data_IF_100896280384
#
_entry.id   IF_100896280384
#
_cell.length_a   1.000
_cell.length_b   1.000
_cell.length_c   1.000
_cell.angle_alpha   90.00
_cell.angle_beta   90.00
_cell.angle_gamma   90.00
#
_symmetry.space_group_name_H-M   'P 1'
#
loop_
_entity.id
_entity.type
_entity.pdbx_description
1 polymer ?
#
# COMPACT_ATOMS: atom_id res chain seq x y z
N UNK A 1 12.83 35.33 15.64
CA UNK A 1 12.28 34.23 15.48
C UNK A 1 13.53 33.34 15.17
N UNK A 2 13.86 32.18 16.28
CA UNK A 2 14.70 31.11 15.82
C UNK A 2 14.73 30.29 14.63
N UNK A 3 16.11 30.53 13.95
CA UNK A 3 15.92 29.49 12.81
C UNK A 3 15.61 28.61 12.66
N UNK A 4 14.87 27.76 13.97
CA UNK A 4 14.19 26.55 13.75
C UNK A 4 12.42 26.32 13.75
N UNK A 5 12.06 27.84 14.12
CA UNK A 5 10.50 28.41 13.68
C UNK A 5 10.15 27.85 12.40
N UNK A 6 11.33 27.82 11.61
CA UNK A 6 10.79 27.63 9.98
C UNK A 6 10.81 25.78 9.44
N UNK A 7 11.36 25.65 10.32
CA UNK A 7 11.36 23.87 10.23
C UNK A 7 10.05 23.24 11.12
N UNK A 8 9.63 23.01 12.12
CA UNK A 8 9.25 22.67 12.71
C UNK A 8 7.93 23.59 14.05
N UNK A 9 6.38 23.49 13.85
CA UNK A 9 5.99 24.02 14.88
C UNK A 9 5.86 23.20 16.66
N UNK A 10 6.32 22.22 16.41
CA UNK A 10 6.40 21.21 17.81
C UNK A 10 7.40 22.25 18.63
N UNK A 11 7.08 22.40 19.78
CA UNK A 11 8.03 22.77 20.54
C UNK A 11 9.64 21.97 20.92
N UNK A 12 9.15 20.70 21.19
CA UNK A 12 10.20 19.67 22.04
C UNK A 12 10.88 19.71 20.70
N UNK A 13 10.87 19.39 19.23
CA UNK A 13 11.44 19.09 18.09
C UNK A 13 12.99 20.20 18.31
N UNK A 14 12.22 21.58 18.55
CA UNK A 14 12.91 22.75 18.25
C UNK A 14 13.78 22.68 19.47
N UNK A 15 14.09 22.40 20.78
CA UNK A 15 14.83 22.29 21.72
C UNK A 15 15.51 21.49 21.21
N UNK A 16 15.27 20.00 20.36
CA UNK A 16 16.33 18.92 19.97
C UNK A 16 17.02 19.48 18.52
N UNK A 17 16.33 20.46 17.99
CA UNK A 17 17.31 20.77 16.74
C UNK A 17 18.20 21.81 16.77
N UNK A 18 17.83 22.66 18.33
CA UNK A 18 18.86 23.30 18.96
C UNK A 18 20.49 22.64 18.85
N UNK A 19 19.86 21.85 19.97
CA UNK A 19 21.15 20.45 20.36
C UNK A 19 21.56 20.17 19.52
N UNK A 20 20.98 19.66 18.39
CA UNK A 20 21.58 18.73 17.14
C UNK A 20 22.67 19.48 16.36
N UNK A 21 22.38 20.86 16.27
CA UNK A 21 23.33 21.78 15.95
C UNK A 21 24.85 22.44 16.60
N UNK A 22 24.47 22.18 17.97
CA UNK A 22 25.51 22.31 18.73
C UNK A 22 26.53 21.44 18.93
N UNK A 23 26.11 20.12 18.51
CA UNK A 23 26.77 19.58 18.54
C UNK A 23 27.17 18.75 17.32
N UNK A 24 26.78 19.63 16.04
CA UNK A 24 27.33 19.21 14.79
C UNK A 24 26.30 17.77 13.92
N UNK A 25 25.27 17.58 14.58
CA UNK A 25 25.01 16.39 13.96
C UNK A 25 23.38 16.24 12.84
N UNK A 26 23.50 16.14 11.85
CA UNK A 26 22.89 16.36 10.76
C UNK A 26 21.09 16.04 10.75
N UNK A 27 20.45 16.55 10.80
CA UNK A 27 18.71 16.40 10.82
C UNK A 27 17.83 16.01 9.25
N UNK A 28 17.18 15.84 9.35
CA UNK A 28 16.18 15.83 8.09
C UNK A 28 15.91 16.95 7.88
N UNK A 29 15.92 18.02 8.60
CA UNK A 29 16.09 19.16 7.92
C UNK A 29 16.91 20.07 7.38
N UNK A 30 17.99 19.88 7.92
CA UNK A 30 19.14 19.93 7.43
C UNK A 30 19.51 19.22 5.66
N UNK A 31 18.99 18.00 5.53
CA UNK A 31 19.00 17.04 4.59
C UNK A 31 18.11 17.84 3.52
N UNK A 32 16.95 18.50 4.21
CA UNK A 32 15.46 18.80 3.30
C UNK A 32 16.41 20.18 2.18
N UNK A 33 17.00 21.06 2.95
CA UNK A 33 17.50 22.17 3.07
C UNK A 33 18.53 22.28 1.85
N UNK A 34 19.52 20.61 1.86
CA UNK A 34 20.62 20.38 1.01
C UNK A 34 19.80 19.65 -0.46
N UNK A 35 18.93 19.60 -0.13
CA UNK A 35 18.33 18.84 -1.73
C UNK A 35 17.61 19.87 -2.25
N UNK A 36 17.76 21.31 -2.02
CA UNK A 36 17.08 22.39 -2.59
C UNK A 36 18.00 23.29 -3.67
N UNK A 37 17.70 23.66 -5.09
CA UNK A 37 16.42 23.48 -5.49
C UNK A 37 16.30 21.92 -5.75
N UNK A 38 14.93 20.89 -5.41
CA UNK A 38 14.82 19.94 -5.86
C UNK A 38 14.81 19.83 -7.29
N UNK A 39 14.92 18.72 -8.17
CA UNK A 39 14.46 18.34 -9.36
C UNK A 39 13.37 18.62 -10.23
N UNK A 40 13.03 19.54 -11.11
CA UNK A 40 11.46 19.94 -11.78
C UNK A 40 11.00 19.15 -12.01
N UNK A 41 12.01 18.02 -13.37
CA UNK A 41 11.45 16.97 -14.51
C UNK A 41 10.99 15.90 -13.18
N UNK A 42 11.60 15.64 -11.67
CA UNK A 42 11.46 14.52 -11.03
C UNK A 42 9.96 14.88 -10.16
N UNK A 43 10.01 16.33 -9.89
CA UNK A 43 8.91 17.10 -9.09
C UNK A 43 7.64 17.23 -9.94
N UNK A 44 7.44 17.44 -11.46
CA UNK A 44 6.33 16.98 -12.26
C UNK A 44 5.90 15.85 -12.69
N UNK A 45 6.77 14.72 -12.36
CA UNK A 45 6.42 13.23 -12.87
C UNK A 45 6.71 12.84 -13.75
N UNK A 46 7.60 14.01 -14.89
CA UNK A 46 7.86 13.63 -16.64
C UNK A 46 9.31 13.37 -16.55
N UNK A 47 10.25 12.41 -15.54
CA UNK A 47 11.24 11.99 -15.79
C UNK A 47 10.82 10.21 -15.41
N UNK A 48 11.03 9.80 -16.50
CA UNK A 48 11.21 7.99 -16.32
C UNK A 48 12.38 7.41 -16.45
N UNK A 49 12.08 6.16 -15.01
CA UNK A 49 13.53 5.57 -15.21
C UNK A 49 13.38 3.91 -14.82
N UNK A 50 12.37 3.62 -15.66
CA UNK A 50 11.76 1.98 -15.81
C UNK A 50 12.55 1.35 -16.58
N UNK A 51 13.43 1.65 -17.31
CA UNK A 51 14.16 0.74 -18.27
C UNK A 51 15.23 1.58 -18.50
N UNK A 52 16.20 0.62 -18.70
CA UNK A 52 17.98 0.68 -19.23
C UNK A 52 17.95 1.82 -20.11
N UNK A 53 16.82 2.49 -21.27
CA UNK A 53 17.12 3.20 -22.35
C UNK A 53 16.60 4.69 -21.29
N UNK A 54 16.72 4.49 -20.10
CA UNK A 54 16.29 6.18 -19.73
C UNK A 54 17.50 6.83 -19.75
N UNK A 55 17.41 7.41 -18.20
CA UNK A 55 16.55 8.11 -18.05
C UNK A 55 15.52 9.09 -19.15
N UNK A 56 14.85 8.85 -19.44
CA UNK A 56 13.65 9.72 -20.77
C UNK A 56 13.26 10.92 -20.10
N UNK A 57 13.46 12.40 -20.21
CA UNK A 57 12.44 13.57 -19.41
C UNK A 57 11.73 14.17 -20.47
N UNK A 58 10.36 14.47 -20.49
CA UNK A 58 9.79 14.68 -21.29
C UNK A 58 9.89 17.24 -21.08
N UNK A 59 9.88 17.25 -22.52
CA UNK A 59 9.80 18.77 -22.31
C UNK A 59 8.72 18.54 -23.62
N UNK A 60 7.37 18.77 -23.12
CA UNK A 60 6.19 18.82 -23.82
C UNK A 60 6.16 19.48 -25.43
N UNK A 61 6.53 20.76 -25.17
CA UNK A 61 6.89 21.82 -26.54
C UNK A 61 7.58 21.63 -27.45
N UNK A 62 8.56 20.36 -27.42
CA UNK A 62 10.12 19.93 -28.28
C UNK A 62 9.56 18.73 -28.68
N UNK A 63 9.24 19.01 -29.72
CA UNK A 63 9.60 17.98 -31.11
C UNK A 63 10.98 16.78 -30.83
N UNK A 64 10.18 15.51 -30.81
CA UNK A 64 11.39 14.48 -30.79
C UNK A 64 12.09 14.54 -28.88
N UNK A 65 11.57 15.19 -28.10
CA UNK A 65 11.71 15.18 -27.03
C UNK A 65 10.71 15.38 -25.84
N UNK A 66 9.29 15.17 -26.81
CA UNK A 66 7.78 15.49 -26.44
C UNK A 66 7.70 13.93 -25.51
N UNK A 67 8.28 12.93 -25.82
CA UNK A 67 8.16 11.79 -25.86
C UNK A 67 9.26 11.04 -25.07
N UNK A 68 9.23 10.16 -24.74
CA UNK A 68 9.97 8.74 -24.32
C UNK A 68 10.62 8.00 -25.20
N UNK A 69 11.85 7.47 -24.79
CA UNK A 69 12.09 6.78 -26.27
C UNK A 69 11.58 5.55 -26.66
N UNK A 70 11.25 4.79 -25.83
CA UNK A 70 9.77 4.25 -26.52
C UNK A 70 8.32 4.53 -27.09
N UNK A 71 8.44 5.72 -26.77
CA UNK A 71 7.24 6.79 -27.36
C UNK A 71 6.17 7.04 -26.32
N UNK A 72 6.20 6.57 -24.85
CA UNK A 72 5.38 6.99 -24.07
C UNK A 72 5.39 8.79 -23.99
N UNK A 73 4.07 8.99 -23.55
CA UNK A 73 3.85 10.36 -23.68
C UNK A 73 4.30 10.49 -22.36
N UNK A 74 3.90 11.99 -21.81
CA UNK A 74 4.02 12.79 -20.52
C UNK A 74 2.90 12.03 -19.44
N UNK A 75 2.01 11.96 -19.63
CA UNK A 75 0.75 10.98 -19.32
C UNK A 75 1.34 10.26 -18.97
N UNK A 76 1.29 9.30 -19.88
CA UNK A 76 1.31 7.76 -19.31
C UNK A 76 2.95 7.53 -18.22
N UNK A 77 4.06 8.32 -18.70
CA UNK A 77 5.25 8.65 -17.42
C UNK A 77 4.71 9.12 -16.26
N UNK A 78 3.89 10.21 -16.29
CA UNK A 78 3.44 10.52 -15.22
C UNK A 78 2.20 9.51 -13.84
N UNK A 79 1.08 8.72 -14.96
CA UNK A 79 0.97 7.47 -14.50
C UNK A 79 1.31 6.62 -13.95
N UNK A 80 2.62 6.03 -14.77
CA UNK A 80 3.25 4.80 -14.44
C UNK A 80 4.24 5.40 -13.31
N UNK A 81 4.56 6.70 -13.21
CA UNK A 81 5.30 7.15 -11.54
C UNK A 81 3.96 6.97 -10.78
N UNK A 82 3.16 7.97 -10.32
CA UNK A 82 2.73 7.76 -9.23
C UNK A 82 1.78 6.55 -9.03
N UNK A 83 1.43 5.73 -9.76
CA UNK A 83 0.84 4.20 -9.37
C UNK A 83 2.31 3.54 -9.24
N UNK A 84 3.44 3.41 -9.03
CA UNK A 84 4.38 3.08 -8.62
C UNK A 84 4.10 3.45 -7.52
N UNK A 85 4.61 4.40 -7.15
CA UNK A 85 4.18 5.19 -5.47
C UNK A 85 3.37 4.36 -4.79
N UNK A 86 1.27 4.07 -5.18
CA UNK A 86 0.84 3.71 -4.53
C UNK A 86 1.45 1.83 -4.17
N UNK A 87 1.99 1.40 -5.42
CA UNK A 87 2.11 0.15 -5.43
C UNK A 87 3.32 -0.03 -4.33
N UNK A 88 4.23 1.10 -3.98
CA UNK A 88 5.12 0.83 -2.92
C UNK A 88 4.54 0.91 -1.52
N UNK A 89 3.62 1.85 -1.37
CA UNK A 89 2.49 1.75 -0.47
C UNK A 89 2.02 0.43 -0.12
N UNK A 90 1.51 -0.16 -1.28
CA UNK A 90 0.00 -1.31 -1.00
C UNK A 90 1.20 -2.26 -0.38
N UNK A 91 2.70 -2.27 -1.02
CA UNK A 91 3.47 -3.71 -1.08
C UNK A 91 3.52 -3.70 0.81
N UNK A 92 4.01 -2.34 1.41
CA UNK A 92 4.36 -1.71 2.81
C UNK A 92 2.82 -2.86 3.54
N UNK A 93 1.53 -2.29 3.38
CA UNK A 93 0.69 -2.61 4.41
C UNK A 93 0.44 -4.22 4.12
N UNK A 94 0.58 -4.50 2.66
CA UNK A 94 0.31 -5.66 2.31
C UNK A 94 1.32 -6.70 3.36
N UNK A 95 2.73 -6.79 3.71
CA UNK A 95 3.74 -7.56 4.08
C UNK A 95 3.04 -7.54 5.57
N UNK A 96 3.03 -6.34 5.95
CA UNK A 96 2.35 -6.08 7.56
C UNK A 96 1.08 -6.77 7.63
N UNK A 97 0.23 -6.93 6.80
CA UNK A 97 -1.17 -7.57 7.48
C UNK A 97 -0.91 -8.87 7.11
N UNK A 98 -0.14 -9.54 6.64
CA UNK A 98 0.66 -10.77 6.31
C UNK A 98 1.15 -11.62 7.37
N UNK A 99 2.20 -10.82 7.48
CA UNK A 99 2.45 -11.16 9.24
C UNK A 99 1.61 -11.36 10.26
N UNK A 100 1.23 -10.19 10.68
CA UNK A 100 0.21 -10.41 11.32
C UNK A 100 -1.06 -11.64 11.54
N UNK A 101 -1.68 -11.70 9.96
CA UNK A 101 -2.42 -12.99 9.79
C UNK A 101 -1.25 -14.74 10.10
N UNK A 102 -0.43 -14.44 9.83
CA UNK A 102 0.55 -15.50 9.91
C UNK A 102 1.14 -15.59 11.17
N UNK A 103 1.10 -14.71 12.06
CA UNK A 103 1.05 -14.82 13.69
C UNK A 103 -0.32 -15.15 14.34
N UNK A 104 -1.44 -14.56 13.77
CA UNK A 104 -2.93 -15.57 14.43
C UNK A 104 -2.83 -17.11 14.19
N UNK A 105 -2.41 -17.20 12.59
CA UNK A 105 -2.44 -18.53 12.18
C UNK A 105 -1.74 -19.30 13.40
N UNK A 106 -0.53 -19.31 13.46
CA UNK A 106 0.54 -19.60 14.59
C UNK A 106 0.15 -19.93 15.92
N UNK A 107 -0.72 -18.68 16.67
CA UNK A 107 -1.46 -18.64 17.63
C UNK A 107 -2.28 -19.71 17.42
N UNK A 108 -3.45 -20.06 16.54
CA UNK A 108 -4.05 -20.86 16.63
C UNK A 108 -3.41 -22.36 16.60
N UNK A 109 -2.75 -22.49 15.78
CA UNK A 109 -1.99 -23.65 16.03
C UNK A 109 -1.56 -24.43 17.00
N UNK A 110 -1.04 -23.35 18.13
CA UNK A 110 -0.05 -23.34 19.09
C UNK A 110 1.08 -23.49 18.97
N UNK A 111 1.17 -22.92 17.76
CA UNK A 111 3.06 -22.48 16.97
C UNK A 111 3.63 -21.40 17.63
N UNK A 112 2.76 -20.01 18.66
CA UNK A 112 3.18 -19.23 19.00
C UNK A 112 2.76 -18.59 19.93
N UNK A 113 3.96 -19.73 21.42
CA UNK A 113 3.30 -19.42 23.10
C UNK A 113 3.38 -18.12 23.62
N UNK A 114 4.38 -17.23 22.89
CA UNK A 114 4.57 -16.00 23.61
C UNK A 114 2.80 -15.10 23.05
N UNK A 115 1.93 -15.51 22.13
CA UNK A 115 1.08 -14.62 21.68
C UNK A 115 -0.54 -15.25 22.07
N UNK A 116 -1.40 -14.66 22.53
CA UNK A 116 -2.81 -15.36 22.96
C UNK A 116 -3.66 -14.55 22.36
N UNK A 117 -4.99 -15.10 21.58
CA UNK A 117 -6.19 -14.42 21.33
C UNK A 117 -6.40 -13.64 22.61
N UNK A 118 -6.93 -12.24 22.79
CA UNK A 118 -6.66 -11.89 23.54
C UNK A 118 -8.10 -11.04 23.53
N UNK A 119 -8.80 -10.71 22.07
CA UNK A 119 -10.11 -10.21 21.96
C UNK A 119 -10.74 -11.47 20.96
N UNK A 120 -10.97 -12.43 21.67
CA UNK A 120 -12.52 -13.22 21.43
C UNK A 120 -13.39 -12.72 21.13
N UNK A 121 -14.22 -12.04 21.34
CA UNK A 121 -15.45 -10.99 21.15
C UNK A 121 -15.09 -10.36 19.42
N UNK A 122 -13.90 -10.02 19.42
CA UNK A 122 -13.63 -9.14 18.17
C UNK A 122 -13.02 -10.46 16.67
N UNK A 123 -12.87 -11.57 17.08
CA UNK A 123 -12.15 -12.71 16.58
C UNK A 123 -13.87 -13.60 15.95
N UNK A 124 -14.25 -13.40 17.06
CA UNK A 124 -15.94 -13.86 16.16
C UNK A 124 -16.67 -12.84 15.24
N UNK A 125 -16.81 -11.88 15.99
CA UNK A 125 -17.45 -10.90 15.01
C UNK A 125 -16.91 -10.50 13.56
N UNK A 126 -15.20 -10.44 13.55
CA UNK A 126 -14.09 -11.20 12.28
C UNK A 126 -15.20 -11.93 11.91
N UNK A 127 -15.24 -12.84 12.20
CA UNK A 127 -15.63 -14.05 11.67
C UNK A 127 -16.97 -14.48 11.38
N UNK A 128 -17.82 -13.92 11.52
CA UNK A 128 -19.25 -13.82 11.91
C UNK A 128 -19.07 -12.62 10.26
N UNK A 129 -18.15 -11.80 10.02
CA UNK A 129 -18.82 -10.46 9.24
C UNK A 129 -18.22 -11.49 7.63
N UNK A 130 -16.93 -12.19 7.47
CA UNK A 130 -16.55 -13.19 6.61
C UNK A 130 -17.34 -14.47 6.36
N UNK A 131 -18.10 -14.37 6.87
CA UNK A 131 -19.03 -15.53 6.85
C UNK A 131 -18.72 -16.85 7.13
N UNK A 132 -17.71 -17.04 8.52
CA UNK A 132 -17.58 -18.18 8.40
C UNK A 132 -18.22 -18.76 10.07
N UNK A 133 -18.52 -20.38 9.97
CA UNK A 133 -19.06 -20.58 11.37
C UNK A 133 -18.19 -20.79 12.11
N UNK A 134 -18.71 -20.64 13.58
CA UNK A 134 -18.20 -20.42 14.79
C UNK A 134 -18.87 -21.19 15.96
N UNK A 135 -20.26 -22.05 15.50
CA UNK A 135 -20.96 -22.64 16.41
C UNK A 135 -19.85 -24.11 16.62
N UNK A 136 -19.55 -24.57 17.97
CA UNK A 136 -18.81 -25.97 18.10
C UNK A 136 -17.59 -25.99 18.41
N UNK A 137 -16.83 -24.72 17.53
CA UNK A 137 -15.35 -24.48 17.34
C UNK A 137 -14.77 -23.99 18.09
N UNK A 138 -13.47 -24.48 18.91
CA UNK A 138 -12.46 -23.85 19.92
C UNK A 138 -12.17 -21.97 19.49
N UNK A 139 -12.05 -21.37 20.46
CA UNK A 139 -11.26 -19.94 20.02
C UNK A 139 -10.46 -19.93 18.86
N UNK A 140 -9.39 -21.55 19.22
CA UNK A 140 -8.39 -21.28 18.15
C UNK A 140 -8.64 -22.02 17.10
N UNK A 141 -9.44 -22.88 16.71
CA UNK A 141 -10.14 -23.50 15.65
C UNK A 141 -10.72 -21.73 14.27
N UNK A 142 -11.44 -21.43 15.20
CA UNK A 142 -11.46 -19.97 14.68
C UNK A 142 -10.57 -19.13 14.30
N UNK A 143 -9.97 -18.86 15.38
CA UNK A 143 -8.62 -18.20 14.55
C UNK A 143 -7.70 -19.04 13.29
N UNK A 144 -7.36 -20.35 13.27
CA UNK A 144 -7.09 -21.13 12.42
C UNK A 144 -8.29 -20.20 11.17
N UNK A 145 -9.37 -20.76 11.05
CA UNK A 145 -9.82 -20.13 10.25
C UNK A 145 -10.00 -19.24 9.54
N UNK A 146 -9.83 -17.90 10.46
CA UNK A 146 -9.81 -16.15 10.03
C UNK A 146 -8.78 -16.16 9.62
N UNK A 147 -7.85 -16.39 10.22
CA UNK A 147 -6.24 -16.08 9.40
C UNK A 147 -6.10 -17.12 8.08
N UNK A 148 -6.48 -18.16 8.20
CA UNK A 148 -6.55 -18.93 6.46
C UNK A 148 -6.93 -18.16 5.34
N UNK A 149 -8.27 -17.80 6.10
CA UNK A 149 -9.32 -17.14 5.28
C UNK A 149 -8.39 -15.68 4.81
N UNK A 150 -7.97 -14.35 5.44
CA UNK A 150 -7.05 -13.60 5.39
C UNK A 150 -5.93 -13.90 4.51
N UNK A 151 -5.30 -15.27 4.55
CA UNK A 151 -3.96 -15.44 4.42
C UNK A 151 -4.61 -15.72 2.50
N UNK A 152 -5.79 -16.06 2.30
CA UNK A 152 -6.06 -16.49 0.82
C UNK A 152 -6.35 -14.86 -0.04
N UNK A 153 -6.52 -13.75 1.03
CA UNK A 153 -6.56 -12.31 -0.12
C UNK A 153 -5.22 -11.86 -0.29
N UNK A 154 -4.13 -12.37 -0.08
CA UNK A 154 -2.68 -12.16 -0.67
C UNK A 154 -2.42 -12.52 -1.76
N UNK A 155 -2.89 -14.00 -2.18
CA UNK A 155 -2.53 -15.23 -2.92
C UNK A 155 -3.32 -15.75 -3.82
N UNK A 156 -4.52 -15.28 -4.21
CA UNK A 156 -5.70 -16.02 -4.81
C UNK A 156 -5.32 -15.76 -6.11
N UNK A 157 -5.62 -16.90 -6.91
CA UNK A 157 -5.44 -16.92 -8.03
C UNK A 157 -6.70 -17.15 -9.26
N UNK A 158 -8.13 -17.70 -8.51
CA UNK A 158 -9.00 -17.29 -8.96
C UNK A 158 -9.60 -15.66 -8.90
N UNK A 159 -10.55 -15.46 -9.75
CA UNK A 159 -11.08 -14.03 -10.16
C UNK A 159 -12.28 -13.64 -8.51
N UNK A 160 -11.78 -14.22 -7.71
CA UNK A 160 -13.37 -13.82 -6.59
C UNK A 160 -12.37 -12.58 -5.79
N UNK A 161 -13.79 -11.67 -5.27
CA UNK A 161 -12.87 -10.49 -4.77
C UNK A 161 -12.10 -10.91 -3.46
N UNK A 162 -11.29 -10.12 -2.97
CA UNK A 162 -10.77 -10.20 -1.52
C UNK A 162 -11.72 -10.17 -0.60
N UNK A 163 -11.85 -10.86 0.42
CA UNK A 163 -12.73 -11.22 1.37
C UNK A 163 -12.95 -9.91 1.63
N UNK A 164 -11.85 -9.12 2.62
CA UNK A 164 -11.89 -8.44 3.53
C UNK A 164 -12.83 -7.29 3.08
N UNK A 165 -12.37 -6.37 2.16
CA UNK A 165 -12.99 -5.71 1.44
C UNK A 165 -14.08 -5.88 0.71
N UNK A 166 -14.68 -6.97 0.44
CA UNK A 166 -16.00 -6.99 -0.20
C UNK A 166 -16.85 -7.05 1.46
N UNK A 167 -16.38 -7.96 2.70
CA UNK A 167 -16.92 -7.89 3.71
C UNK A 167 -16.84 -6.29 4.50
N UNK A 168 -16.38 -5.36 3.92
CA UNK A 168 -16.32 -4.07 4.97
C UNK A 168 -16.50 -3.02 4.05
N UNK A 169 -16.96 -3.19 2.74
CA UNK A 169 -17.31 -1.87 1.86
C UNK A 169 -19.00 -1.91 1.87
N UNK A 170 -19.62 -0.75 1.56
CA UNK A 170 -20.77 -0.69 1.17
C UNK A 170 -21.31 -0.87 0.27
N UNK A 171 -22.67 -1.95 -0.30
CA UNK A 171 -22.94 -2.20 -1.28
C UNK A 171 -22.87 -1.37 -2.92
N UNK A 172 -23.23 0.06 -2.23
CA UNK A 172 -22.74 0.63 -3.36
C UNK A 172 -21.54 0.94 -3.98
N UNK A 173 -20.69 1.13 -2.67
CA UNK A 173 -18.67 0.44 -3.25
C UNK A 173 -18.47 -0.46 -4.37
N UNK A 174 -19.33 -1.86 -3.37
CA UNK A 174 -18.89 -2.96 -4.13
C UNK A 174 -19.46 -3.08 -5.66
N UNK A 175 -20.74 -2.51 -5.67
CA UNK A 175 -21.16 -2.33 -7.28
C UNK A 175 -19.99 -1.30 -7.87
N UNK A 176 -19.93 -0.08 -7.86
CA UNK A 176 -19.05 0.74 -8.26
C UNK A 176 -17.64 -0.15 -8.64
N UNK A 177 -17.13 -0.72 -7.86
CA UNK A 177 -15.91 -0.93 -8.20
C UNK A 177 -15.69 -2.55 -9.08
N UNK A 178 -16.88 -3.32 -9.00
CA UNK A 178 -16.94 -4.29 -9.69
C UNK A 178 -17.58 -3.84 -11.40
N UNK A 179 -18.58 -2.23 -11.50
CA UNK A 179 -18.31 -1.99 -12.52
C UNK A 179 -17.31 -1.12 -13.28
N UNK A 180 -16.23 -0.42 -12.62
CA UNK A 180 -15.15 -0.51 -12.73
C UNK A 180 -13.60 -1.20 -13.12
N UNK A 181 -14.53 -2.76 -12.76
CA UNK A 181 -13.46 -3.75 -13.07
C UNK A 181 -12.35 -3.44 -11.89
N UNK A 182 -12.44 -2.77 -10.98
CA UNK A 182 -10.85 -2.38 -10.00
C UNK A 182 -11.32 -2.90 -8.52
N UNK A 183 -12.52 -4.24 -8.26
CA UNK A 183 -12.19 -4.92 -7.11
C UNK A 183 -11.07 -5.87 -7.71
N UNK A 184 -10.19 -5.53 -6.54
CA UNK A 184 -9.03 -6.75 -6.31
C UNK A 184 -9.65 -8.22 -5.97
N UNK A 185 -8.78 -8.79 -6.80
CA UNK A 185 -8.53 -10.68 -6.08
C UNK A 185 -7.31 -10.98 -5.44
N UNK A 186 -6.54 -10.36 -5.22
CA UNK A 186 -5.33 -10.58 -4.80
C UNK A 186 -4.79 -9.23 -4.21
N UNK A 187 -4.40 -9.12 -2.97
CA UNK A 187 -3.32 -8.18 -2.95
C UNK A 187 -2.10 -8.14 -3.69
N UNK A 188 -1.36 -8.99 -3.45
CA UNK A 188 -0.35 -8.89 -4.23
C UNK A 188 -0.22 -8.97 -5.31
N UNK A 189 -1.48 -10.07 -5.96
CA UNK A 189 -1.95 -10.25 -7.55
C UNK A 189 -2.04 -8.88 -7.88
N UNK A 190 -2.49 -7.83 -7.81
CA UNK A 190 -3.16 -6.44 -8.32
C UNK A 190 -1.35 -5.60 -8.41
N UNK A 191 -0.61 -6.13 -7.11
CA UNK A 191 0.80 -5.20 -7.34
C UNK A 191 1.44 -5.95 -8.10
N UNK A 192 1.58 -7.31 -8.61
CA UNK A 192 2.06 -7.46 -9.48
C UNK A 192 1.84 -6.99 -10.88
N UNK A 193 0.42 -6.95 -10.68
CA UNK A 193 -0.18 -7.15 -12.72
C UNK A 193 0.21 -5.29 -12.70
N UNK A 194 -0.23 -4.63 -11.64
CA UNK A 194 0.60 -3.09 -12.12
C UNK A 194 1.73 -3.06 -12.48
N UNK A 195 2.76 -3.64 -11.78
CA UNK A 195 4.00 -3.51 -12.14
C UNK A 195 4.47 -3.88 -13.39
N UNK A 196 3.86 -5.33 -13.72
CA UNK A 196 3.75 -5.73 -15.10
C UNK A 196 3.09 -4.53 -16.09
N UNK A 197 2.09 -3.82 -15.85
CA UNK A 197 1.23 -2.97 -16.72
C UNK A 197 2.36 -1.70 -16.91
N UNK A 198 3.16 -1.38 -15.77
CA UNK A 198 3.81 -0.09 -15.80
C UNK A 198 5.03 -0.43 -16.65
N UNK A 199 5.30 -1.41 -17.09
CA UNK A 199 6.96 -1.77 -17.64
C UNK A 199 7.06 -1.12 -19.55
N UNK A 200 7.73 -1.37 -19.70
CA UNK A 200 8.15 -0.78 -20.79
C UNK A 200 7.49 -1.59 -21.93
N UNK A 201 6.91 -0.83 -22.95
CA UNK A 201 6.33 -1.35 -24.07
C UNK A 201 4.74 -1.98 -24.03
N UNK A 202 4.55 -1.97 -22.20
CA UNK A 202 2.86 -2.58 -21.73
C UNK A 202 2.02 -1.35 -21.97
N UNK A 203 1.14 -1.09 -21.23
CA UNK A 203 -0.02 -0.24 -21.27
C UNK A 203 0.59 1.52 -21.03
N UNK A 204 0.01 2.51 -22.36
CA UNK A 204 0.00 3.60 -22.65
C UNK A 204 -1.04 4.20 -22.40
N UNK A 205 -2.38 3.94 -21.92
CA UNK A 205 -3.76 4.54 -21.33
C UNK A 205 -3.40 4.96 -20.31
N UNK A 206 -3.49 5.95 -20.44
CA UNK A 206 -3.71 6.77 -18.48
C UNK A 206 -5.30 6.79 -17.68
N UNK A 207 -6.27 6.20 -18.25
CA UNK A 207 -7.30 5.54 -17.48
C UNK A 207 -6.97 4.77 -17.39
N UNK A 208 -6.55 3.47 -17.55
CA UNK A 208 -6.64 2.49 -17.33
C UNK A 208 -5.40 1.82 -16.37
N UNK A 209 -4.29 2.45 -16.70
CA UNK A 209 -3.07 2.68 -15.31
C UNK A 209 -3.96 3.07 -14.36
N UNK A 210 -4.30 4.28 -14.37
CA UNK A 210 -5.04 5.22 -12.61
C UNK A 210 -5.80 4.30 -12.25
N UNK A 211 -7.04 3.49 -13.15
CA UNK A 211 -7.41 2.67 -12.70
C UNK A 211 -7.31 0.89 -12.14
N UNK A 212 -6.09 0.40 -12.55
CA UNK A 212 -5.34 -0.29 -11.93
C UNK A 212 -4.09 -0.17 -10.46
N UNK A 213 -4.04 1.34 -11.14
CA UNK A 213 -3.43 2.05 -9.97
C UNK A 213 -4.26 1.95 -8.42
N UNK A 214 -5.38 2.20 -8.58
CA UNK A 214 -7.04 2.26 -7.57
C UNK A 214 -6.89 0.49 -7.00
N UNK A 215 -6.78 0.31 -7.82
CA UNK A 215 -7.40 -1.41 -7.64
C UNK A 215 -6.01 -1.90 -6.64
N UNK A 216 -5.29 -1.32 -6.83
CA UNK A 216 -3.92 -1.97 -6.08
C UNK A 216 -4.06 -1.03 -4.81
N UNK A 217 -4.42 0.20 -4.78
CA UNK A 217 -4.98 0.90 -3.65
C UNK A 217 -6.25 0.47 -3.01
N UNK A 218 -7.04 -0.53 -3.08
CA UNK A 218 -7.90 -0.98 -2.71
C UNK A 218 -7.47 -2.42 -2.13
N UNK A 219 -6.62 -3.18 -2.63
CA UNK A 219 -5.84 -3.90 -2.07
C UNK A 219 -5.14 -3.42 -0.83
N UNK A 220 -4.22 -2.42 -0.91
CA UNK A 220 -3.95 -1.93 0.17
C UNK A 220 -4.69 -1.74 1.41
N UNK A 221 -5.77 -0.94 1.03
CA UNK A 221 -7.05 -0.78 2.27
C UNK A 221 -7.58 -2.45 2.88
N UNK A 222 -7.72 -3.19 1.87
CA UNK A 222 -7.65 -4.87 2.33
C UNK A 222 -7.03 -4.92 3.44
N UNK A 223 -5.59 -5.13 3.26
CA UNK A 223 -4.06 -5.52 4.02
C UNK A 223 -4.32 -4.12 4.73
N UNK A 224 -5.02 -3.30 5.19
CA UNK A 224 -4.48 -2.14 6.36
C UNK A 224 -6.44 -2.96 7.08
N UNK A 225 -7.09 -3.07 6.98
CA UNK A 225 -8.23 -3.34 7.59
C UNK A 225 -7.96 -5.10 7.69
N UNK A 226 -7.30 -5.95 7.05
CA UNK A 226 -7.20 -7.25 8.22
C UNK A 226 -6.05 -6.61 9.00
N UNK A 227 -4.73 -6.41 8.96
CA UNK A 227 -4.39 -6.25 9.55
C UNK A 227 -4.82 -5.43 11.14
N UNK A 228 -5.16 -4.81 10.76
CA UNK A 228 -6.05 -3.77 11.90
C UNK A 228 -6.99 -4.80 12.91
N UNK A 229 -7.98 -5.56 12.41
CA UNK A 229 -8.47 -6.76 12.51
C UNK A 229 -8.02 -7.67 13.75
N UNK A 230 -6.98 -8.18 13.01
CA UNK A 230 -6.15 -8.70 13.66
C UNK A 230 -5.09 -8.64 14.74
N UNK A 231 -4.95 -7.35 14.99
CA UNK A 231 -4.04 -6.94 15.99
C UNK A 231 -5.07 -6.77 17.30
N UNK A 232 -6.31 -6.15 16.64
CA UNK A 232 -7.50 -5.87 18.03
C UNK A 232 -7.25 -7.45 18.59
N UNK A 233 -7.24 -8.51 17.78
CA UNK A 233 -7.73 -9.85 18.50
C UNK A 233 -6.65 -10.57 18.96
N UNK A 234 -5.22 -10.15 18.88
CA UNK A 234 -4.22 -10.44 18.93
C UNK A 234 -3.60 -9.59 20.31
N UNK A 235 -4.18 -8.51 20.73
CA UNK A 235 -3.29 -7.17 21.28
C UNK A 235 -4.41 -6.29 21.91
N UNK A 236 -5.69 -6.81 22.35
CA UNK A 236 -6.46 -5.67 22.88
C UNK A 236 -7.97 -5.80 22.53
#
# INVERSE_FOLDING_TARGET
>A
MSEFEKCTVDPAAREMLVKAKKIGFLTSFDRAKAQEPRCNFGNAGICCRICLQGPCRIIPKKLGANKGICGASDYTIVARNTVRYIAGGASAHSDHGRHIATAVLHVGEGHAKDYKITDSAKLLKVAKRIGLATEGKSIHEVAVAVASEALKDFGRQDNAPCTWIESTVTEGRKTKFKDTTIMPSSINGSIAELLHQTHIGNDADPVNIIFSGLKVALGDYDGMQLATDLSDVLFG
#
